data_IF_263566501494
#
_entry.id   IF_263566501494
#
_cell.length_a   1.000
_cell.length_b   1.000
_cell.length_c   1.000
_cell.angle_alpha   90.00
_cell.angle_beta   90.00
_cell.angle_gamma   90.00
#
_symmetry.space_group_name_H-M   'P 1'
#
loop_
_entity.id
_entity.type
_entity.pdbx_description
1 polymer ?
#
# COMPACT_ATOMS: atom_id res chain seq x y z
N UNK A 1 24.26 -10.06 -1.95
CA UNK A 1 24.20 -10.22 -0.27
C UNK A 1 23.86 -11.69 0.50
N UNK A 2 24.07 -11.79 1.61
CA UNK A 2 23.52 -12.81 2.72
C UNK A 2 22.13 -13.83 2.02
N UNK A 3 20.92 -12.74 1.91
CA UNK A 3 19.73 -12.96 1.71
C UNK A 3 19.69 -13.27 0.89
N UNK A 4 19.93 -12.83 -0.76
CA UNK A 4 20.31 -13.36 -1.82
C UNK A 4 20.56 -14.72 -2.39
N UNK A 5 21.92 -14.99 -1.36
CA UNK A 5 22.64 -16.74 -1.40
C UNK A 5 21.45 -17.72 -0.64
N UNK A 6 20.90 -17.19 0.33
CA UNK A 6 20.11 -17.82 0.92
C UNK A 6 18.49 -18.07 0.17
N UNK A 7 17.82 -17.38 -0.15
CA UNK A 7 17.11 -17.31 -1.31
C UNK A 7 17.27 -18.25 -2.53
N UNK A 8 18.68 -18.11 -2.73
CA UNK A 8 19.49 -19.14 -4.15
C UNK A 8 19.23 -20.99 -3.73
N UNK A 9 19.61 -20.87 -2.63
CA UNK A 9 19.73 -22.16 -1.76
C UNK A 9 18.79 -22.58 -1.58
N UNK A 10 17.62 -22.07 -1.27
CA UNK A 10 16.51 -22.57 -0.89
C UNK A 10 15.34 -23.03 -2.20
N UNK A 11 15.39 -22.09 -3.41
CA UNK A 11 15.18 -22.45 -4.60
C UNK A 11 15.69 -23.59 -4.85
N UNK A 12 17.45 -23.79 -5.01
CA UNK A 12 17.88 -25.11 -5.53
C UNK A 12 17.30 -26.82 -4.50
N UNK A 13 17.06 -26.03 -3.43
CA UNK A 13 16.50 -27.03 -2.15
C UNK A 13 15.16 -27.91 -2.92
N UNK A 14 14.31 -26.76 -2.69
CA UNK A 14 12.90 -27.16 -3.66
C UNK A 14 12.86 -27.76 -4.94
N UNK A 15 13.66 -27.78 -6.03
CA UNK A 15 14.43 -28.18 -6.96
C UNK A 15 14.89 -30.07 -6.53
N UNK A 16 15.03 -30.32 -5.98
CA UNK A 16 15.72 -31.35 -5.23
C UNK A 16 14.57 -32.49 -4.70
N UNK A 17 13.71 -31.60 -3.93
CA UNK A 17 12.74 -32.70 -3.50
C UNK A 17 11.48 -33.18 -4.20
N UNK A 18 11.20 -34.31 -3.71
CA UNK A 18 10.07 -35.07 -4.97
C UNK A 18 8.47 -35.15 -3.73
N UNK A 19 8.43 -34.96 -2.46
CA UNK A 19 7.07 -34.16 -1.80
C UNK A 19 7.33 -33.16 -2.21
N UNK A 20 5.73 -32.79 -2.55
CA UNK A 20 4.86 -31.47 -3.16
C UNK A 20 4.77 -30.84 -1.99
N UNK A 21 4.49 -31.50 -0.98
CA UNK A 21 4.15 -30.43 0.02
C UNK A 21 5.45 -30.31 1.04
N UNK A 22 6.90 -30.34 0.98
CA UNK A 22 7.64 -30.02 1.36
C UNK A 22 8.45 -29.13 0.28
N UNK A 23 8.27 -28.89 -0.93
CA UNK A 23 8.54 -28.53 -1.99
C UNK A 23 7.87 -26.86 -1.59
N UNK A 24 6.37 -27.03 -1.45
CA UNK A 24 5.81 -25.84 -1.74
C UNK A 24 6.24 -25.08 -0.46
N UNK A 25 6.41 -25.86 0.55
CA UNK A 25 7.23 -24.99 1.70
C UNK A 25 8.14 -24.64 1.56
N UNK A 26 9.12 -24.93 1.06
CA UNK A 26 10.55 -24.37 0.61
C UNK A 26 10.66 -23.40 -0.38
N UNK A 27 9.65 -23.15 -1.39
CA UNK A 27 9.16 -22.43 -2.15
C UNK A 27 8.62 -20.99 -1.55
N UNK A 28 7.54 -21.16 -0.49
CA UNK A 28 7.15 -19.72 0.03
C UNK A 28 8.49 -19.27 1.09
N UNK A 29 9.49 -20.06 1.62
CA UNK A 29 10.49 -19.56 2.42
C UNK A 29 11.52 -19.19 1.33
N UNK A 30 11.83 -19.10 0.14
CA UNK A 30 12.60 -18.45 -1.38
C UNK A 30 11.73 -17.51 -1.64
N UNK A 31 10.41 -17.29 -1.94
CA UNK A 31 9.46 -16.57 -2.16
C UNK A 31 10.29 -15.44 -1.25
N UNK A 32 9.45 -15.59 0.21
CA UNK A 32 10.02 -14.58 1.42
C UNK A 32 10.80 -14.29 1.58
N UNK A 33 11.77 -14.51 1.23
CA UNK A 33 13.61 -13.99 1.08
C UNK A 33 13.92 -13.26 0.43
N UNK A 34 13.30 -13.73 -1.00
CA UNK A 34 13.87 -12.46 -2.03
C UNK A 34 13.08 -11.72 -1.97
N UNK A 35 11.70 -11.57 -1.48
CA UNK A 35 10.93 -10.45 -1.12
C UNK A 35 11.82 -9.30 -0.03
N UNK A 36 12.04 -10.04 1.08
CA UNK A 36 12.86 -9.44 1.89
C UNK A 36 14.01 -8.83 1.47
N UNK A 37 14.83 -9.20 0.80
CA UNK A 37 16.35 -8.71 -0.14
C UNK A 37 16.05 -8.00 -0.72
N UNK A 38 14.95 -7.83 -1.78
CA UNK A 38 14.30 -6.75 -2.83
C UNK A 38 13.85 -5.69 -1.87
N UNK A 39 12.99 -5.82 -0.79
CA UNK A 39 12.90 -4.67 0.26
C UNK A 39 13.76 -4.00 0.91
N UNK A 40 14.82 -4.70 1.61
CA UNK A 40 15.93 -3.69 1.75
C UNK A 40 16.71 -3.02 0.77
N UNK A 41 16.83 -4.36 0.00
CA UNK A 41 17.78 -3.00 -1.69
C UNK A 41 16.90 -2.06 -1.55
N UNK A 42 15.65 -1.71 -2.20
CA UNK A 42 14.98 -0.56 -2.28
C UNK A 42 14.68 0.19 -1.04
N UNK A 43 14.93 0.15 0.20
CA UNK A 43 15.32 0.69 0.91
C UNK A 43 16.25 1.41 1.36
N UNK A 44 17.00 0.59 1.15
CA UNK A 44 18.53 1.21 1.53
C UNK A 44 19.03 1.90 0.23
N UNK A 45 19.02 1.37 -0.74
CA UNK A 45 19.40 2.16 -1.54
C UNK A 45 18.40 3.64 -2.08
N UNK A 46 17.02 3.57 -1.60
CA UNK A 46 16.16 4.62 -1.89
C UNK A 46 15.87 4.89 -3.88
N UNK A 47 15.83 3.34 -4.46
CA UNK A 47 15.86 3.24 -5.74
C UNK A 47 14.78 3.70 -6.42
N UNK A 48 13.40 3.86 -5.82
CA UNK A 48 12.23 3.96 -5.54
C UNK A 48 12.05 5.42 -5.90
N UNK A 49 11.62 6.17 -7.09
CA UNK A 49 10.93 7.35 -7.33
C UNK A 49 9.59 7.47 -6.66
N UNK A 50 9.89 8.67 -6.30
CA UNK A 50 8.30 9.19 -5.91
C UNK A 50 7.87 8.74 -4.85
N UNK A 51 8.91 7.93 -3.91
CA UNK A 51 8.83 7.54 -2.25
C UNK A 51 9.35 8.54 -1.12
N UNK A 52 8.53 8.14 0.01
CA UNK A 52 8.92 8.55 1.27
C UNK A 52 9.70 7.24 2.13
N UNK A 53 11.31 7.62 2.55
CA UNK A 53 11.16 6.55 3.40
C UNK A 53 11.26 6.61 4.84
N UNK A 54 11.40 5.94 5.87
CA UNK A 54 11.27 6.23 6.99
C UNK A 54 11.71 4.88 8.22
N UNK A 55 11.61 4.85 9.39
CA UNK A 55 12.32 4.61 10.14
C UNK A 55 11.65 4.47 11.47
N UNK A 56 10.51 3.52 11.76
CA UNK A 56 10.17 3.53 12.97
C UNK A 56 10.80 2.78 14.21
N UNK A 57 11.08 3.21 15.52
CA UNK A 57 11.96 3.09 16.39
C UNK A 57 10.91 2.43 17.38
N UNK A 58 10.87 1.41 18.07
CA UNK A 58 10.00 1.24 19.23
C UNK A 58 10.10 0.39 20.12
N UNK A 59 10.68 0.80 21.08
CA UNK A 59 11.88 0.48 22.31
C UNK A 59 10.64 -0.32 23.30
N UNK A 60 11.30 -1.51 23.51
CA UNK A 60 10.59 -2.73 24.25
C UNK A 60 11.40 -2.72 25.55
N UNK A 61 11.36 -3.50 26.28
CA UNK A 61 12.59 -3.77 27.73
C UNK A 61 13.60 -4.67 27.38
N UNK A 62 13.70 -5.68 26.59
CA UNK A 62 14.48 -6.61 26.20
C UNK A 62 15.03 -6.10 24.81
N UNK A 63 14.44 -5.75 23.81
CA UNK A 63 15.19 -4.96 22.40
C UNK A 63 14.40 -4.24 21.72
N UNK A 64 14.78 -3.60 20.94
CA UNK A 64 13.94 -2.84 20.19
C UNK A 64 14.04 -2.92 19.02
N UNK A 65 12.13 -3.10 18.39
CA UNK A 65 11.58 -3.28 17.52
C UNK A 65 12.10 -1.96 16.32
N UNK A 66 12.15 -2.55 14.85
CA UNK A 66 12.96 -1.43 14.26
C UNK A 66 11.76 -1.60 12.79
N UNK A 67 11.33 -0.80 12.36
CA UNK A 67 10.45 -1.20 11.23
C UNK A 67 10.28 -0.35 9.98
N UNK A 68 11.30 -0.86 8.98
CA UNK A 68 11.46 0.02 7.57
C UNK A 68 9.82 0.27 6.86
N UNK A 69 9.89 1.61 6.42
CA UNK A 69 8.97 1.70 5.67
C UNK A 69 9.58 2.37 4.44
N UNK A 70 8.61 2.25 2.85
CA UNK A 70 8.59 2.67 1.83
C UNK A 70 7.39 3.12 1.33
N UNK A 71 6.93 4.14 1.25
CA UNK A 71 5.47 4.61 0.83
C UNK A 71 5.28 5.40 -0.43
N UNK A 72 4.62 5.42 -1.37
CA UNK A 72 4.60 6.18 -2.43
C UNK A 72 3.60 7.66 -1.96
N UNK A 73 4.27 8.65 -2.83
CA UNK A 73 3.74 10.15 -2.70
C UNK A 73 2.23 10.11 -3.53
N UNK A 74 2.76 9.73 -4.38
CA UNK A 74 1.31 9.28 -5.49
C UNK A 74 1.08 7.62 -5.72
N UNK A 75 -0.37 7.36 -5.46
CA UNK A 75 -0.76 6.26 -5.86
C UNK A 75 -2.16 6.30 -7.31
N UNK A 76 -1.81 7.52 -7.28
CA UNK A 76 -3.22 7.93 -8.56
C UNK A 76 -2.96 6.74 -9.86
N UNK A 77 -2.06 6.62 -10.32
CA UNK A 77 -1.67 5.81 -11.87
C UNK A 77 -1.88 4.27 -10.73
N UNK A 78 -1.27 3.92 -10.06
CA UNK A 78 -1.27 2.58 -9.33
C UNK A 78 -3.13 2.28 -9.21
N UNK A 79 -2.98 2.78 -8.82
CA UNK A 79 -4.60 2.32 -8.43
C UNK A 79 -5.73 2.56 -9.67
N UNK A 80 -5.66 3.18 -10.55
CA UNK A 80 -5.87 3.43 -11.55
C UNK A 80 -5.76 2.09 -12.38
N UNK A 81 -4.63 1.65 -12.66
CA UNK A 81 -4.14 0.40 -13.52
C UNK A 81 -4.80 -0.53 -12.49
N UNK A 82 -4.59 -0.81 -11.42
CA UNK A 82 -4.61 -2.18 -10.48
C UNK A 82 -6.24 -2.14 -10.38
N UNK A 83 -7.65 -1.00 -10.17
CA UNK A 83 -8.50 -0.90 -9.68
C UNK A 83 -9.32 -0.58 -10.44
N UNK A 84 -9.27 0.78 -10.74
CA UNK A 84 -10.46 1.45 -11.75
C UNK A 84 -10.56 0.82 -13.12
N UNK A 85 -9.73 0.44 -13.74
CA UNK A 85 -9.30 0.06 -14.85
C UNK A 85 -9.76 -1.29 -15.11
N UNK A 86 -9.43 -2.31 -13.91
CA UNK A 86 -9.64 -3.65 -13.95
C UNK A 86 -11.26 -4.33 -13.68
N UNK A 87 -11.81 -3.01 -12.33
CA UNK A 87 -13.01 -3.68 -11.88
C UNK A 87 -14.48 -2.36 -12.36
N UNK A 88 -15.42 -2.61 -13.49
CA UNK A 88 -16.45 -2.11 -13.25
C UNK A 88 -17.58 -2.57 -12.91
N UNK A 89 -19.00 -2.14 -13.02
CA UNK A 89 -18.35 -0.43 -12.08
C UNK A 89 -18.20 -0.01 -11.08
N UNK A 90 -17.47 0.92 -10.51
CA UNK A 90 -17.37 1.12 -8.99
C UNK A 90 -17.81 2.32 -8.48
N UNK A 91 -18.24 2.40 -7.57
CA UNK A 91 -18.97 3.52 -6.99
C UNK A 91 -18.48 3.45 -5.58
N UNK A 92 -17.80 4.90 -5.50
CA UNK A 92 -17.10 5.75 -4.45
C UNK A 92 -18.58 6.62 -3.63
N UNK A 93 -18.35 6.65 -2.45
CA UNK A 93 -19.72 6.90 -1.68
C UNK A 93 -19.02 7.32 0.02
N UNK A 94 -18.96 8.50 0.45
CA UNK A 94 -19.08 9.00 1.71
C UNK A 94 -19.06 10.34 1.83
N UNK A 95 -19.84 10.79 2.81
CA UNK A 95 -19.98 12.24 3.34
C UNK A 95 -18.72 13.45 2.69
N UNK A 96 -17.25 12.92 3.04
CA UNK A 96 -16.29 13.92 2.74
C UNK A 96 -15.64 13.65 1.51
N UNK A 97 -16.43 13.04 0.36
CA UNK A 97 -15.32 12.76 -0.37
C UNK A 97 -15.15 14.45 -1.46
N UNK A 98 -16.23 15.46 -1.44
CA UNK A 98 -15.84 16.76 -2.11
C UNK A 98 -15.32 17.44 -1.23
N UNK A 99 -13.94 18.12 -1.51
CA UNK A 99 -13.76 19.40 -0.78
C UNK A 99 -14.06 20.46 -1.55
N UNK A 100 -14.28 21.67 -0.51
CA UNK A 100 -14.75 22.94 -1.55
C UNK A 100 -15.75 22.54 -2.54
N UNK A 101 -17.06 21.90 -2.59
CA UNK A 101 -17.92 21.35 -3.63
C UNK A 101 -17.96 21.00 -4.30
N UNK A 102 -16.35 20.67 -4.30
CA UNK A 102 -15.54 20.17 -5.88
C UNK A 102 -15.20 18.24 -5.33
N UNK A 103 -14.71 17.34 -6.28
CA UNK A 103 -14.40 16.16 -6.33
C UNK A 103 -13.19 16.44 -6.67
N UNK A 104 -12.69 17.27 -7.36
CA UNK A 104 -11.14 17.22 -8.12
C UNK A 104 -10.16 16.88 -6.99
N UNK A 105 -10.17 17.15 -5.95
CA UNK A 105 -9.01 16.43 -4.79
C UNK A 105 -8.83 15.30 -4.81
N UNK A 106 -10.22 14.55 -4.61
CA UNK A 106 -10.01 13.02 -4.99
C UNK A 106 -9.46 12.11 -6.04
N UNK A 107 -10.38 12.62 -6.95
CA UNK A 107 -10.35 12.67 -8.59
C UNK A 107 -8.48 12.31 -8.95
N UNK A 108 -7.95 13.72 -8.34
CA UNK A 108 -6.62 13.97 -8.79
C UNK A 108 -5.14 12.74 -8.21
N UNK A 109 -6.10 12.47 -6.65
CA UNK A 109 -5.52 11.80 -5.28
C UNK A 109 -5.68 10.16 -6.28
N UNK A 110 -6.48 9.80 -6.69
CA UNK A 110 -7.37 8.57 -7.17
C UNK A 110 -6.78 8.28 -8.73
N UNK A 111 -6.08 9.13 -9.45
CA UNK A 111 -6.21 8.63 -10.96
C UNK A 111 -7.75 8.94 -11.71
N UNK A 112 -8.62 9.51 -11.18
CA UNK A 112 -10.08 9.49 -12.05
C UNK A 112 -9.78 10.85 -12.79
N UNK A 113 -10.47 10.08 -14.05
CA UNK A 113 -10.79 11.41 -15.22
C UNK A 113 -11.83 11.22 -15.92
N UNK A 114 -12.82 10.35 -15.91
CA UNK A 114 -14.13 10.14 -16.77
C UNK A 114 -14.95 9.53 -15.72
N UNK A 115 -15.38 10.61 -14.44
CA UNK A 115 -16.41 9.83 -13.42
C UNK A 115 -17.89 10.87 -13.55
N UNK A 116 -18.78 10.07 -12.81
CA UNK A 116 -20.17 10.73 -12.80
C UNK A 116 -19.86 10.82 -11.28
N UNK A 117 -20.73 12.49 -11.19
CA UNK A 117 -20.17 13.13 -9.93
C UNK A 117 -21.81 13.16 -9.37
N UNK A 118 -21.67 13.20 -8.39
CA UNK A 118 -23.24 13.80 -6.86
C UNK A 118 -23.10 14.06 -6.08
N UNK A 119 -23.23 15.37 -5.76
CA UNK A 119 -22.62 16.52 -4.53
C UNK A 119 -24.36 15.90 -4.03
N UNK A 120 -24.43 15.92 -2.49
CA UNK A 120 -25.85 16.15 -2.23
C UNK A 120 -25.78 16.95 -0.32
N UNK A 121 -26.49 17.60 -0.96
CA UNK A 121 -26.83 18.37 0.28
C UNK A 121 -26.73 17.83 1.63
N UNK A 122 -26.54 18.42 3.03
CA UNK A 122 -26.39 17.61 4.35
C UNK A 122 -28.44 17.79 4.64
N UNK A 123 -28.88 17.19 5.07
CA UNK A 123 -30.64 17.28 5.04
C UNK A 123 -30.42 18.19 6.87
N UNK A 124 -29.62 17.83 7.38
CA UNK A 124 -29.31 18.28 8.83
C UNK A 124 -29.53 20.02 8.83
N UNK A 125 -30.61 20.79 10.12
CA UNK A 125 -30.64 22.37 9.94
C UNK A 125 -29.05 22.48 11.30
N UNK A 126 -27.72 22.68 10.29
CA UNK A 126 -27.10 23.54 11.13
C UNK A 126 -27.23 24.56 11.87
N UNK A 127 -27.99 25.46 11.52
CA UNK A 127 -28.32 27.11 12.47
C UNK A 127 -29.01 26.40 13.05
N UNK A 128 -29.71 25.54 13.83
CA UNK A 128 -30.50 25.78 14.67
C UNK A 128 -30.44 24.23 15.65
N UNK A 129 -29.55 23.79 15.30
CA UNK A 129 -28.81 22.43 15.98
C UNK A 129 -27.00 22.11 16.27
N UNK A 130 -26.25 23.32 15.79
CA UNK A 130 -25.26 23.31 16.06
C UNK A 130 -24.38 23.92 17.36
N UNK A 131 -23.52 23.72 18.06
CA UNK A 131 -22.59 24.45 18.93
C UNK A 131 -20.96 24.47 18.11
N UNK A 132 -20.82 25.46 18.21
CA UNK A 132 -19.37 25.86 17.33
C UNK A 132 -18.61 26.21 18.07
N UNK A 133 -17.27 25.30 18.59
CA UNK A 133 -16.23 25.64 19.74
C UNK A 133 -15.00 26.04 18.69
N UNK A 134 -15.08 27.56 19.00
CA UNK A 134 -13.55 28.33 18.26
C UNK A 134 -12.36 28.25 18.87
#
# INVERSE_FOLDING_TARGET
>A
MPLSRLSFVLKDLANGLKEDEEKIEIEAYASRTDEINCGLEAIIHQDLEEYVYWIEIIKRKRYSKYTLYAAPINVADKLKEQVFDKIRPVVLTSATLATNGSFDYIKRRLGLKDCQEVLLSSPFNYRDNVLLYT
#
